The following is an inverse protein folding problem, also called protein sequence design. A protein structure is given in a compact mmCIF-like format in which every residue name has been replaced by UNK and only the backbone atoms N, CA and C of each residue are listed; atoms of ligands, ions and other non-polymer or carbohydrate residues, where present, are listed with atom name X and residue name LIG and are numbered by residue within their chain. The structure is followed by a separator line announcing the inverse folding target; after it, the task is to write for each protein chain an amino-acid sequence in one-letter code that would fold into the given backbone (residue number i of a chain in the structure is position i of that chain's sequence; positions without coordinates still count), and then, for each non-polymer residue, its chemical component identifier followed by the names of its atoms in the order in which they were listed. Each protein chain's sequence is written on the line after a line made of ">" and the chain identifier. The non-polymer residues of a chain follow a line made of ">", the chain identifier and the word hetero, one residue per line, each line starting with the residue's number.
data_IF_047584352846
#
_entry.id   IF_047584352846
#
_cell.length_a   1.000
_cell.length_b   1.000
_cell.length_c   1.000
_cell.angle_alpha   90.00
_cell.angle_beta   90.00
_cell.angle_gamma   90.00
#
_symmetry.space_group_name_H-M   'P 1'
#
loop_
_entity.id
_entity.type
_entity.pdbx_description
1 polymer ?
#
# COMPACT_ATOMS: atom_id res chain seq x y z
N UNK A 1 33.42 -15.39 -15.00
CA UNK A 1 31.80 -15.26 -14.85
C UNK A 1 32.42 -14.25 -13.93
N UNK A 2 31.74 -12.98 -13.98
CA UNK A 2 31.68 -12.26 -12.89
C UNK A 2 30.05 -12.33 -12.00
N UNK A 3 30.26 -12.47 -10.32
CA UNK A 3 29.39 -12.87 -9.30
C UNK A 3 27.95 -12.25 -9.84
N UNK A 4 27.26 -13.17 -9.68
CA UNK A 4 25.68 -12.48 -9.58
C UNK A 4 25.29 -11.54 -8.57
N UNK A 5 26.61 -11.03 -7.41
CA UNK A 5 26.58 -10.76 -5.94
C UNK A 5 26.67 -9.24 -6.55
N UNK A 6 27.70 -8.74 -7.72
CA UNK A 6 27.73 -7.63 -8.26
C UNK A 6 26.47 -6.91 -8.26
N UNK A 7 25.70 -7.72 -9.47
CA UNK A 7 24.45 -7.18 -10.00
C UNK A 7 23.09 -6.92 -8.96
N UNK A 8 23.92 -7.32 -7.97
CA UNK A 8 22.27 -7.00 -7.17
C UNK A 8 22.68 -6.04 -6.24
N UNK A 9 24.05 -5.63 -5.74
CA UNK A 9 24.61 -4.36 -5.33
C UNK A 9 24.17 -3.31 -6.17
N UNK A 10 24.22 -3.15 -7.41
CA UNK A 10 24.25 -2.43 -8.79
C UNK A 10 22.75 -2.24 -8.74
N UNK A 11 22.42 -3.28 -8.76
CA UNK A 11 20.46 -2.99 -8.47
C UNK A 11 19.80 -1.87 -7.35
N UNK A 12 20.53 -2.39 -6.03
CA UNK A 12 20.29 -1.54 -4.76
C UNK A 12 20.82 -0.13 -4.98
N UNK A 13 21.79 0.30 -5.65
CA UNK A 13 22.69 1.31 -5.46
C UNK A 13 21.74 1.66 -6.85
N UNK A 14 21.05 1.51 -7.74
CA UNK A 14 20.85 2.39 -8.49
C UNK A 14 19.54 2.64 -8.08
N UNK A 15 18.70 1.68 -7.50
CA UNK A 15 17.72 2.08 -6.59
C UNK A 15 17.83 3.35 -5.30
N UNK A 16 18.76 3.15 -5.06
CA UNK A 16 19.01 4.54 -4.12
C UNK A 16 19.17 5.80 -5.21
N UNK A 17 18.94 6.00 -6.34
CA UNK A 17 19.66 7.05 -6.82
C UNK A 17 18.92 7.76 -8.24
N UNK A 18 17.83 7.41 -8.35
CA UNK A 18 16.52 7.87 -9.04
C UNK A 18 15.84 9.14 -8.31
N UNK A 19 15.97 10.03 -8.35
CA UNK A 19 15.12 11.48 -8.13
C UNK A 19 14.60 11.39 -9.57
N UNK A 20 13.45 10.66 -9.48
CA UNK A 20 12.52 10.68 -11.04
C UNK A 20 11.51 12.07 -10.57
N UNK A 21 11.82 13.02 -11.49
CA UNK A 21 10.68 14.39 -12.09
C UNK A 21 9.69 14.06 -11.93
N UNK A 22 8.36 13.22 -11.22
CA UNK A 22 7.34 13.19 -11.57
C UNK A 22 6.28 14.78 -11.01
N UNK A 23 5.44 14.62 -12.01
CA UNK A 23 4.35 16.30 -11.59
C UNK A 23 3.45 15.57 -10.73
N UNK A 24 3.98 16.01 -9.22
CA UNK A 24 3.42 15.76 -7.86
C UNK A 24 2.12 16.39 -7.80
N UNK A 25 0.70 14.99 -8.19
CA UNK A 25 -0.13 15.19 -7.22
C UNK A 25 -0.96 13.88 -7.73
N UNK A 26 -1.11 13.04 -6.31
CA UNK A 26 -1.69 11.69 -6.61
C UNK A 26 -3.31 11.79 -6.13
N UNK A 27 -3.82 12.72 -5.25
CA UNK A 27 -5.06 12.60 -4.67
C UNK A 27 -5.08 14.14 -3.74
N UNK A 28 -5.89 15.71 -4.02
CA UNK A 28 -6.25 16.55 -3.55
C UNK A 28 -6.86 15.84 -1.67
N UNK A 29 -7.38 14.80 -2.12
CA UNK A 29 -8.62 14.29 -0.51
C UNK A 29 -7.33 13.45 0.70
N UNK A 30 -5.82 13.59 0.09
CA UNK A 30 -4.40 13.10 0.72
C UNK A 30 -4.04 14.16 1.74
N UNK A 31 -4.57 15.89 1.77
CA UNK A 31 -4.39 16.52 2.49
C UNK A 31 -5.09 16.17 3.97
N UNK A 32 -6.04 15.59 4.24
CA UNK A 32 -7.22 15.04 5.57
C UNK A 32 -6.61 13.73 6.14
N UNK A 33 -6.79 13.66 7.47
CA UNK A 33 -6.40 12.98 7.83
C UNK A 33 -4.63 12.40 8.40
N UNK A 34 -4.22 11.08 7.95
CA UNK A 34 -3.35 10.44 7.86
C UNK A 34 -3.06 10.05 5.95
N UNK A 35 -3.18 10.91 5.56
CA UNK A 35 -3.33 10.79 4.05
C UNK A 35 -4.00 9.58 3.48
N UNK A 36 -3.89 9.06 2.20
CA UNK A 36 -4.34 8.22 1.68
C UNK A 36 -3.88 6.56 1.81
N UNK A 37 -4.35 5.85 2.35
CA UNK A 37 -4.54 4.82 3.20
C UNK A 37 -4.05 3.77 1.91
N UNK A 38 -2.59 3.05 1.95
CA UNK A 38 -2.32 1.79 0.86
C UNK A 38 -2.95 0.93 1.57
N UNK A 39 -4.51 0.65 0.75
CA UNK A 39 -4.96 -0.82 0.48
C UNK A 39 -4.36 -1.91 -0.47
N UNK A 40 -3.04 -1.62 -1.25
CA UNK A 40 -2.15 -2.33 -2.60
C UNK A 40 -1.32 -3.19 -1.39
N UNK A 41 -1.16 -4.39 -1.48
CA UNK A 41 -0.01 -5.20 -1.24
C UNK A 41 1.27 -5.60 -2.28
N UNK A 42 1.02 -5.21 -3.43
CA UNK A 42 2.36 -4.96 -4.02
C UNK A 42 2.58 -6.70 -4.14
N UNK A 43 2.08 -7.96 -4.27
CA UNK A 43 2.08 -8.96 -3.89
C UNK A 43 2.00 -10.11 -5.56
N UNK A 44 1.93 -11.27 -5.42
CA UNK A 44 1.26 -12.18 -6.40
C UNK A 44 -0.28 -11.67 -6.62
N UNK A 45 -0.95 -11.30 -5.85
CA UNK A 45 -2.24 -11.22 -5.97
C UNK A 45 -2.49 -9.42 -6.64
N UNK A 46 -1.79 -8.88 -6.31
CA UNK A 46 -2.23 -7.51 -7.33
C UNK A 46 -2.83 -7.31 -8.70
N UNK A 47 -3.22 -7.77 -9.42
CA UNK A 47 -3.96 -8.43 -10.08
C UNK A 47 -5.07 -9.29 -10.49
N UNK A 48 -5.64 -9.42 -9.05
CA UNK A 48 -6.83 -10.11 -8.16
C UNK A 48 -7.50 -9.17 -7.32
N UNK A 49 -7.12 -7.61 -7.78
CA UNK A 49 -7.71 -6.36 -6.96
C UNK A 49 -7.02 -6.87 -5.35
N UNK A 50 -5.79 -7.00 -5.26
CA UNK A 50 -4.93 -7.27 -3.88
C UNK A 50 -5.81 -8.00 -3.14
N UNK A 51 -6.61 -9.00 -3.60
CA UNK A 51 -7.38 -10.24 -2.81
C UNK A 51 -6.31 -11.29 -2.62
N UNK A 52 -6.15 -11.84 -0.39
CA UNK A 52 -5.74 -12.73 -0.83
C UNK A 52 -5.27 -13.00 0.81
N UNK A 53 -6.66 -12.48 1.66
CA UNK A 53 -6.31 -12.34 3.22
C UNK A 53 -6.40 -14.51 3.68
N UNK A 54 -6.90 -15.19 2.62
CA UNK A 54 -7.08 -16.46 3.06
C UNK A 54 -6.63 -17.10 1.67
N UNK A 55 -5.69 -16.43 0.89
CA UNK A 55 -4.76 -16.93 -0.26
C UNK A 55 -3.42 -17.34 0.52
N UNK A 56 -2.62 -18.46 -0.20
CA UNK A 56 -1.33 -18.83 0.74
C UNK A 56 -0.76 -19.28 -0.33
N UNK A 57 0.30 -19.43 -0.20
CA UNK A 57 1.33 -19.67 -1.52
C UNK A 57 2.77 -20.29 -1.02
N UNK A 58 3.34 -21.39 -1.21
CA UNK A 58 4.63 -22.04 -1.20
C UNK A 58 6.01 -21.41 -2.05
N UNK A 59 5.20 -20.49 -2.90
CA UNK A 59 6.31 -20.07 -3.85
C UNK A 59 6.52 -18.79 -4.06
N UNK A 60 5.56 -17.91 -3.27
CA UNK A 60 4.97 -16.12 -3.51
C UNK A 60 5.15 -15.68 -1.75
N UNK A 61 5.86 -14.59 -1.86
CA UNK A 61 5.11 -13.88 -0.84
C UNK A 61 4.06 -12.80 -0.19
N UNK A 62 3.12 -13.71 0.75
CA UNK A 62 1.67 -13.32 0.93
C UNK A 62 1.74 -12.67 1.90
N UNK A 63 1.99 -11.30 1.97
CA UNK A 63 1.84 -10.53 3.11
C UNK A 63 0.05 -10.03 3.43
N UNK A 64 -0.57 -10.89 2.90
CA UNK A 64 -1.80 -10.09 3.06
C UNK A 64 -2.65 -10.43 4.21
N UNK A 65 -1.97 -11.83 4.36
CA UNK A 65 -1.92 -12.53 5.94
C UNK A 65 -0.63 -13.12 6.64
N UNK A 66 -0.34 -12.90 8.11
CA UNK A 66 0.59 -13.29 8.05
C UNK A 66 0.83 -14.77 8.90
N UNK A 67 -0.25 -15.19 8.57
CA UNK A 67 -0.21 -16.72 8.83
C UNK A 67 0.14 -17.32 7.34
N UNK A 68 0.25 -16.62 6.38
CA UNK A 68 1.05 -17.66 5.21
C UNK A 68 2.05 -17.68 4.62
N UNK A 69 3.33 -16.88 5.68
CA UNK A 69 4.32 -17.02 5.59
C UNK A 69 4.67 -18.46 6.13
N UNK A 70 3.75 -19.09 7.05
CA UNK A 70 4.21 -20.34 7.78
C UNK A 70 4.21 -21.99 6.02
N UNK A 71 3.66 -21.34 5.00
CA UNK A 71 3.46 -22.01 3.71
C UNK A 71 4.69 -22.00 3.02
N UNK A 72 5.17 -20.62 3.11
CA UNK A 72 6.72 -20.97 2.13
C UNK A 72 7.51 -22.33 1.91
N UNK A 73 8.08 -22.43 1.15
CA UNK A 73 9.25 -23.63 0.49
C UNK A 73 10.31 -23.73 0.94
N UNK A 74 10.43 -24.71 2.16
CA UNK A 74 11.66 -25.05 2.82
C UNK A 74 12.95 -24.67 1.87
N UNK A 75 13.96 -24.16 2.52
CA UNK A 75 14.79 -24.14 2.02
C UNK A 75 15.66 -23.14 0.86
N UNK A 76 14.11 -22.07 0.77
CA UNK A 76 14.76 -21.31 -0.60
C UNK A 76 14.12 -19.80 0.26
N UNK A 77 14.96 -18.64 -0.37
CA UNK A 77 14.63 -17.49 0.10
C UNK A 77 13.72 -16.49 -1.09
N UNK A 78 12.80 -16.10 -0.45
CA UNK A 78 12.25 -14.77 -1.17
C UNK A 78 12.80 -13.39 -1.23
N UNK A 79 13.04 -13.22 -2.23
CA UNK A 79 13.00 -11.32 -2.16
C UNK A 79 12.39 -10.73 -3.36
N UNK A 80 10.75 -10.00 -2.98
CA UNK A 80 10.28 -9.35 -3.87
C UNK A 80 10.81 -7.60 -3.44
N UNK A 81 10.50 -7.38 -4.90
CA UNK A 81 10.67 -5.45 -4.87
C UNK A 81 9.26 -5.52 -6.56
N UNK A 82 8.99 -4.13 -5.69
CA UNK A 82 7.75 -3.67 -6.51
C UNK A 82 7.61 -2.25 -6.93
N UNK A 83 7.10 -1.57 -8.04
CA UNK A 83 7.28 -0.49 -8.63
C UNK A 83 5.87 -0.39 -9.18
N UNK A 84 5.45 1.20 -8.54
CA UNK A 84 3.96 1.46 -9.40
C UNK A 84 4.39 2.82 -10.01
N UNK A 85 3.46 3.15 -11.13
CA UNK A 85 3.07 3.95 -11.96
C UNK A 85 1.55 4.66 -11.80
N UNK A 86 1.31 5.72 -11.47
CA UNK A 86 0.05 6.24 -10.98
C UNK A 86 -0.28 7.41 -12.39
N UNK A 87 -1.82 7.29 -13.13
CA UNK A 87 -1.56 8.53 -13.49
C UNK A 87 -3.50 8.30 -13.51
N UNK A 88 -3.74 9.77 -12.98
CA UNK A 88 -5.21 10.38 -12.41
C UNK A 88 -5.21 11.73 -13.34
N UNK A 89 -6.59 11.10 -13.44
CA UNK A 89 -7.70 12.57 -13.90
C UNK A 89 -8.51 12.91 -12.95
N UNK A 90 -8.61 14.29 -13.03
CA UNK A 90 -9.77 14.98 -12.02
C UNK A 90 -10.72 15.48 -12.77
N UNK A 91 -11.90 15.38 -11.74
CA UNK A 91 -13.52 15.72 -12.51
C UNK A 91 -14.39 16.40 -11.59
N UNK A 92 -14.64 17.54 -11.55
CA UNK A 92 -15.75 18.48 -10.60
C UNK A 92 -15.07 20.34 -10.55
N UNK A 93 -15.75 20.11 -9.69
CA UNK A 93 -15.61 21.94 -9.47
C UNK A 93 -14.65 22.76 -8.52
N UNK A 94 -13.86 23.70 -8.60
CA UNK A 94 -13.42 23.61 -9.87
C UNK A 94 -11.81 23.58 -10.01
N UNK A 95 -11.77 22.94 -11.39
CA UNK A 95 -10.35 22.02 -11.95
C UNK A 95 -10.00 22.90 -13.12
N UNK A 96 -9.10 23.51 -13.52
CA UNK A 96 -8.93 24.05 -14.86
C UNK A 96 -7.24 23.99 -15.13
N UNK A 97 -6.67 24.45 -16.66
CA UNK A 97 -7.60 24.15 -17.80
C UNK A 97 -7.76 22.71 -18.40
N UNK A 98 -9.04 22.22 -18.04
CA UNK A 98 -9.54 20.93 -18.66
C UNK A 98 -8.51 19.68 -18.22
N UNK A 99 -9.12 19.65 -17.00
CA UNK A 99 -8.70 18.27 -16.11
C UNK A 99 -7.79 17.63 -16.20
N UNK A 100 -6.87 18.29 -15.57
CA UNK A 100 -4.78 18.12 -15.21
C UNK A 100 -4.94 16.36 -14.58
N UNK A 101 -4.21 16.20 -15.37
CA UNK A 101 -3.12 14.48 -15.44
C UNK A 101 -2.01 14.64 -14.68
N UNK A 102 -2.09 13.56 -13.63
CA UNK A 102 -0.65 13.47 -12.97
C UNK A 102 -0.26 12.37 -13.12
N UNK A 103 1.26 12.44 -12.73
CA UNK A 103 1.96 11.11 -12.63
C UNK A 103 2.84 10.72 -11.99
N UNK A 104 2.78 10.03 -11.44
CA UNK A 104 3.63 9.44 -10.09
C UNK A 104 4.22 8.35 -10.19
N UNK A 105 5.52 7.75 -9.78
CA UNK A 105 6.21 6.73 -10.03
C UNK A 105 6.98 6.46 -8.44
N UNK A 106 6.29 5.22 -7.98
CA UNK A 106 6.66 4.87 -6.51
C UNK A 106 7.52 3.39 -6.16
N UNK A 107 8.29 3.19 -5.64
CA UNK A 107 8.97 2.00 -5.08
C UNK A 107 7.92 1.30 -3.33
N UNK A 108 7.15 0.47 -4.49
CA UNK A 108 6.02 0.37 -2.96
C UNK A 108 6.56 -0.82 -2.33
N UNK A 109 7.42 -1.52 -2.49
CA UNK A 109 7.94 -2.30 -1.80
C UNK A 109 9.07 -3.19 -2.22
N UNK A 110 9.47 -3.74 -0.96
CA UNK A 110 10.72 -4.45 -0.60
C UNK A 110 10.79 -5.34 0.12
N UNK A 111 10.49 -6.35 0.05
CA UNK A 111 10.27 -7.42 1.10
C UNK A 111 11.09 -8.88 0.94
N UNK A 112 11.86 -9.63 2.13
CA UNK A 112 12.63 -10.71 2.27
C UNK A 112 11.96 -11.82 2.85
N UNK A 113 11.59 -12.86 2.59
CA UNK A 113 11.25 -14.17 3.33
C UNK A 113 11.90 -15.48 3.08
N UNK A 114 11.83 -16.21 4.42
CA UNK A 114 12.30 -17.55 4.46
C UNK A 114 11.23 -18.41 5.06
N UNK A 115 11.47 -19.68 4.92
CA UNK A 115 11.22 -20.28 6.15
C UNK A 115 12.26 -21.12 7.05
N UNK A 116 11.98 -20.54 8.46
CA UNK A 116 12.61 -20.95 9.10
C UNK A 116 13.01 -22.44 9.23
N UNK A 117 11.62 -23.28 9.35
CA UNK A 117 11.43 -24.22 9.75
C UNK A 117 10.55 -25.07 9.25
N UNK A 118 9.76 -26.76 9.70
CA UNK A 118 8.67 -27.19 9.52
C UNK A 118 7.56 -26.33 9.58
N UNK A 119 7.38 -25.50 10.55
CA UNK A 119 6.30 -25.00 10.81
C UNK A 119 6.45 -23.56 11.16
N UNK A 120 7.53 -22.65 10.69
CA UNK A 120 7.81 -21.24 10.43
C UNK A 120 8.13 -20.78 9.80
N UNK A 121 7.81 -19.68 9.15
CA UNK A 121 7.56 -18.99 8.14
C UNK A 121 8.06 -17.37 8.29
N UNK A 122 8.80 -16.80 7.82
CA UNK A 122 9.47 -15.32 8.23
C UNK A 122 9.70 -14.41 6.89
N UNK A 123 9.14 -13.19 7.58
CA UNK A 123 8.98 -12.01 6.12
C UNK A 123 9.95 -11.18 7.11
N UNK A 124 10.66 -10.03 6.45
CA UNK A 124 11.13 -8.36 6.75
C UNK A 124 10.94 -7.70 5.08
N UNK A 125 9.69 -6.29 6.13
CA UNK A 125 9.92 -5.51 4.41
C UNK A 125 9.43 -4.37 4.72
N UNK A 126 9.66 -3.52 3.58
CA UNK A 126 9.53 -1.68 4.00
C UNK A 126 8.14 -1.56 2.70
N UNK A 127 7.14 -1.40 3.04
CA UNK A 127 6.65 -0.84 2.25
C UNK A 127 5.28 0.31 2.50
N UNK A 128 5.12 1.76 1.79
CA UNK A 128 4.15 2.87 2.42
C UNK A 128 2.81 2.02 3.08
N UNK A 129 2.61 3.23 4.22
CA UNK A 129 1.07 2.67 5.01
C UNK A 129 0.02 3.90 4.65
N UNK A 130 0.55 5.08 4.24
CA UNK A 130 -0.08 5.93 3.85
C UNK A 130 0.77 7.02 3.48
N UNK A 131 0.11 7.87 1.90
CA UNK A 131 0.50 9.07 1.65
C UNK A 131 0.11 10.14 1.85
N UNK A 132 0.65 11.44 1.56
CA UNK A 132 0.39 13.02 1.20
C UNK A 132 1.17 13.53 -0.10
N UNK A 133 0.39 13.59 -1.13
CA UNK A 133 0.91 14.12 -2.16
C UNK A 133 -0.41 14.84 -2.82
N UNK A 134 -0.17 16.06 -2.73
CA UNK A 134 -1.31 16.68 -3.48
C UNK A 134 -0.93 18.35 -3.69
N UNK A 135 -1.05 18.60 -4.72
CA UNK A 135 -0.98 20.12 -5.09
C UNK A 135 -2.04 20.84 -5.81
N UNK A 136 -2.60 21.87 -5.21
CA UNK A 136 -3.88 22.53 -5.79
C UNK A 136 -4.07 24.02 -5.00
N UNK A 137 -4.33 25.27 -5.74
CA UNK A 137 -4.47 26.27 -5.74
C UNK A 137 -5.80 26.58 -4.67
N UNK A 138 -6.05 27.05 -3.72
CA UNK A 138 -7.21 27.44 -3.20
C UNK A 138 -7.54 29.02 -2.84
N UNK A 139 -8.78 29.57 -2.24
CA UNK A 139 -8.95 30.66 -1.85
C UNK A 139 -8.85 30.60 -0.11
N UNK A 140 -8.29 31.25 0.10
CA UNK A 140 -8.08 31.20 1.90
C UNK A 140 -8.49 33.23 2.24
N UNK A 141 -9.41 32.80 3.02
CA UNK A 141 -10.08 33.81 3.40
C UNK A 141 -8.87 34.50 4.72
N UNK A 142 -8.56 35.75 4.80
CA UNK A 142 -7.34 36.12 5.56
C UNK A 142 -8.03 36.70 6.76
N UNK A 143 -7.67 36.02 8.31
CA UNK A 143 -8.08 36.21 9.01
C UNK A 143 -8.32 37.41 9.96
N UNK A 144 -9.51 38.32 10.38
CA UNK A 144 -9.34 39.74 10.47
C UNK A 144 -9.72 40.63 9.44
N UNK A 145 -9.83 40.13 8.47
CA UNK A 145 -10.52 41.05 6.87
C UNK A 145 -11.49 40.30 6.25
N UNK A 146 -12.98 41.00 5.52
CA UNK A 146 -13.06 40.46 4.43
C UNK A 146 -12.58 39.73 3.08
N UNK A 147 -11.13 39.79 3.28
CA UNK A 147 -9.96 39.51 1.41
C UNK A 147 -10.00 38.41 2.12
N UNK A 148 -10.56 37.73 0.35
CA UNK A 148 -9.62 36.42 0.56
C UNK A 148 -8.81 36.37 -0.96
N UNK A 149 -7.86 35.66 -0.61
CA UNK A 149 -6.76 35.69 -1.54
C UNK A 149 -6.54 34.38 -2.08
N UNK A 150 -5.84 34.02 -2.92
CA UNK A 150 -5.13 32.67 -3.44
C UNK A 150 -4.14 32.28 -2.95
N UNK A 151 -4.23 30.82 -2.19
CA UNK A 151 -3.32 30.54 -1.82
C UNK A 151 -2.73 29.09 -2.39
N UNK A 152 -1.61 28.63 -2.79
CA UNK A 152 -1.28 27.33 -3.09
C UNK A 152 -0.81 26.39 -1.56
N UNK A 153 -1.41 25.09 -2.11
CA UNK A 153 -1.39 24.21 -1.31
C UNK A 153 -0.64 22.84 -1.57
N UNK A 154 0.37 22.79 -1.27
CA UNK A 154 1.71 21.25 -1.17
C UNK A 154 1.60 20.94 -0.22
N UNK A 155 1.49 18.78 -0.80
CA UNK A 155 1.70 18.41 0.14
C UNK A 155 2.20 17.28 0.13
N UNK A 156 3.28 16.81 0.54
CA UNK A 156 4.47 15.80 0.39
C UNK A 156 4.39 15.00 1.24
N UNK A 157 4.86 13.72 1.38
CA UNK A 157 5.28 12.64 2.62
C UNK A 157 4.28 11.80 2.50
N UNK A 158 4.55 11.20 3.97
CA UNK A 158 3.87 9.89 4.05
C UNK A 158 4.21 8.93 5.36
N UNK A 159 3.26 8.08 5.76
CA UNK A 159 3.64 6.97 6.82
C UNK A 159 4.52 6.04 6.12
N UNK A 160 5.70 5.31 6.49
CA UNK A 160 6.05 3.77 6.00
C UNK A 160 5.95 2.78 7.11
N UNK A 161 5.47 1.89 6.21
CA UNK A 161 5.99 0.38 7.51
C UNK A 161 7.15 0.05 7.34
N UNK A 162 8.06 -0.66 8.08
CA UNK A 162 9.38 -1.52 8.65
C UNK A 162 8.64 -2.52 9.45
N UNK A 163 8.28 -3.52 8.18
CA UNK A 163 7.61 -5.01 9.29
C UNK A 163 8.37 -5.95 9.21
N UNK A 164 8.22 -7.08 10.37
CA UNK A 164 8.78 -8.31 10.60
C UNK A 164 7.48 -8.82 10.67
N UNK A 165 7.17 -9.99 9.95
CA UNK A 165 6.05 -11.10 10.30
C UNK A 165 6.20 -12.64 9.68
N UNK A 166 5.56 -12.85 11.21
CA UNK A 166 6.29 -14.38 11.38
C UNK A 166 4.71 -14.88 11.48
N UNK A 167 4.66 -16.30 10.53
CA UNK A 167 3.79 -17.09 10.16
C UNK A 167 4.06 -18.92 10.71
N UNK A 168 3.13 -18.67 11.49
CA UNK A 168 2.94 -20.28 12.53
C UNK A 168 2.26 -21.55 11.99
N UNK A 169 2.45 -22.31 11.55
CA UNK A 169 1.70 -23.97 11.39
C UNK A 169 1.51 -24.17 12.77
N UNK A 170 0.32 -24.22 13.21
CA UNK A 170 -0.11 -25.03 14.30
C UNK A 170 -0.60 -26.07 14.02
N UNK A 171 -1.49 -26.52 12.75
CA UNK A 171 -1.90 -27.95 12.64
C UNK A 171 -1.77 -28.08 11.33
N UNK A 172 -1.97 -29.15 10.18
CA UNK A 172 -1.53 -29.43 8.95
C UNK A 172 -2.83 -28.49 8.30
N UNK A 173 -3.96 -27.91 9.09
CA UNK A 173 -4.84 -27.32 8.41
C UNK A 173 -4.69 -25.65 8.96
N UNK A 174 -4.55 -25.59 10.04
CA UNK A 174 -4.80 -24.20 10.73
C UNK A 174 -3.20 -23.37 11.14
N UNK A 175 -2.81 -22.06 10.58
CA UNK A 175 -1.65 -21.34 10.80
C UNK A 175 -2.11 -20.20 11.68
N UNK A 176 -1.57 -19.85 12.21
CA UNK A 176 -1.31 -18.40 12.89
C UNK A 176 -0.15 -17.62 12.10
N UNK A 177 -0.84 -16.01 12.59
CA UNK A 177 0.71 -14.73 12.07
C UNK A 177 0.72 -13.78 13.43
N UNK A 178 1.70 -13.20 13.46
CA UNK A 178 1.94 -11.93 14.03
C UNK A 178 2.41 -10.98 12.71
N UNK A 179 2.63 -10.22 12.62
CA UNK A 179 2.99 -8.72 12.06
C UNK A 179 3.36 -7.58 12.94
N UNK A 180 4.50 -7.01 13.52
CA UNK A 180 4.98 -6.07 13.92
C UNK A 180 6.07 -5.06 13.16
N UNK A 181 4.52 -4.12 12.71
CA UNK A 181 5.34 -3.22 11.74
C UNK A 181 5.79 -1.92 12.85
N UNK A 182 6.67 -1.07 12.26
CA UNK A 182 7.13 0.04 12.71
C UNK A 182 6.72 1.19 11.75
N UNK A 183 5.89 1.89 12.02
CA UNK A 183 5.26 3.16 11.42
C UNK A 183 5.99 4.13 11.76
N UNK A 184 6.75 4.80 10.34
CA UNK A 184 7.31 6.05 10.90
C UNK A 184 7.37 7.00 9.52
N UNK A 185 7.36 8.35 9.50
CA UNK A 185 7.33 9.01 8.44
C UNK A 185 6.60 10.66 8.40
N UNK A 186 7.02 11.24 7.92
CA UNK A 186 6.53 13.02 8.35
C UNK A 186 5.46 12.89 6.78
N UNK A 187 4.35 13.56 7.31
CA UNK A 187 3.36 14.27 6.68
C UNK A 187 3.36 15.76 6.68
N UNK A 188 4.25 16.34 5.67
CA UNK A 188 4.12 17.97 5.29
C UNK A 188 3.43 18.52 4.67
N UNK A 189 2.89 19.38 4.76
CA UNK A 189 2.32 20.56 4.28
C UNK A 189 2.72 22.23 4.31
N UNK A 190 2.91 22.07 3.12
CA UNK A 190 2.87 23.34 2.36
C UNK A 190 1.91 24.75 2.25
N UNK A 191 1.84 25.98 2.99
CA UNK A 191 0.86 26.62 1.71
C UNK A 191 1.54 27.91 1.81
N UNK A 192 1.49 28.55 0.70
CA UNK A 192 2.43 29.53 -0.20
C UNK A 192 1.15 30.65 -0.05
N UNK A 193 1.27 31.78 -0.07
CA UNK A 193 -0.07 33.29 -0.06
C UNK A 193 1.08 33.61 -0.68
N UNK A 194 0.66 34.35 -1.45
CA UNK A 194 1.65 35.71 -2.42
C UNK A 194 0.22 36.20 -3.62
N UNK A 195 0.49 37.51 -3.48
CA UNK A 195 -0.52 38.30 -4.03
C UNK A 195 -0.07 39.68 -4.06
N UNK A 196 -0.61 40.42 -5.66
CA UNK A 196 -0.39 41.82 -5.90
C UNK A 196 -0.52 42.76 -4.38
N UNK A 197 -1.23 42.31 -3.55
CA UNK A 197 -1.82 42.92 -2.27
C UNK A 197 -0.92 42.45 -1.07
N UNK A 198 -0.06 41.91 -1.21
CA UNK A 198 0.87 41.58 0.55
C UNK A 198 2.41 41.81 -0.56
N UNK A 199 3.02 42.75 0.00
CA UNK A 199 4.44 43.31 -0.30
C UNK A 199 5.37 41.98 -0.33
N UNK A 200 5.28 40.73 0.23
CA UNK A 200 6.34 39.93 0.36
C UNK A 200 5.29 38.77 0.65
N UNK A 201 5.84 37.93 -0.44
CA UNK A 201 5.29 36.23 -0.29
C UNK A 201 5.49 35.50 0.99
N UNK A 202 4.71 35.00 1.93
CA UNK A 202 4.71 34.23 2.74
C UNK A 202 4.22 32.11 2.83
N UNK A 203 5.67 31.92 3.44
CA UNK A 203 5.71 30.48 3.26
C UNK A 203 5.17 30.12 4.41
N UNK A 204 3.96 28.81 4.81
CA UNK A 204 3.89 28.47 6.07
C UNK A 204 4.07 26.67 6.13
N UNK A 205 5.04 26.55 6.44
CA UNK A 205 5.02 24.73 6.31
C UNK A 205 4.75 24.34 7.87
N UNK A 206 3.80 23.20 7.61
CA UNK A 206 3.30 22.42 8.85
C UNK A 206 3.86 20.93 8.74
N UNK A 207 4.38 20.38 9.59
CA UNK A 207 5.05 19.05 9.45
C UNK A 207 4.29 18.12 10.83
N UNK A 208 3.75 17.16 10.66
CA UNK A 208 3.35 15.82 11.02
C UNK A 208 4.22 14.87 11.27
N UNK A 209 5.00 14.67 12.06
CA UNK A 209 5.78 13.15 12.53
C UNK A 209 5.36 12.20 13.32
N UNK A 210 5.25 11.11 12.65
CA UNK A 210 4.32 10.21 13.31
C UNK A 210 4.75 8.54 13.22
N UNK A 211 5.43 8.37 14.56
CA UNK A 211 5.94 7.10 14.76
C UNK A 211 5.32 6.10 16.14
N UNK A 212 5.14 4.89 15.67
CA UNK A 212 5.04 3.55 16.51
C UNK A 212 5.01 2.69 16.08
N UNK A 213 5.47 1.26 17.16
CA UNK A 213 5.04 -0.03 16.59
C UNK A 213 3.72 -0.31 16.26
N UNK A 214 3.23 -0.63 15.70
CA UNK A 214 1.93 -1.40 15.13
C UNK A 214 1.62 -2.45 14.83
N UNK A 215 1.48 -3.89 15.68
CA UNK A 215 0.83 -5.51 15.77
C UNK A 215 -0.13 -5.67 14.85
N UNK A 216 0.04 -6.45 13.98
CA UNK A 216 -0.93 -7.00 13.51
C UNK A 216 -1.00 -8.67 13.48
N UNK A 217 -2.15 -9.29 13.27
CA UNK A 217 -2.48 -10.34 13.50
C UNK A 217 -3.13 -11.39 12.22
N UNK A 218 -2.97 -12.50 11.80
CA UNK A 218 -3.58 -13.17 10.66
C UNK A 218 -3.55 -15.05 11.23
N UNK A 219 -4.88 -15.20 10.85
CA UNK A 219 -5.12 -16.74 11.18
C UNK A 219 -5.30 -17.10 9.40
N UNK A 220 -5.16 -18.14 9.33
CA UNK A 220 -5.62 -19.13 8.47
C UNK A 220 -6.00 -20.78 8.06
N UNK A 221 -7.11 -21.20 8.04
CA UNK A 221 -7.33 -22.56 7.97
C UNK A 221 -7.54 -22.89 6.30
N UNK A 222 -7.03 -24.37 6.01
CA UNK A 222 -6.55 -24.89 4.84
C UNK A 222 -7.37 -25.76 4.77
N UNK A 223 -7.78 -26.56 3.49
CA UNK A 223 -8.73 -27.57 4.04
C UNK A 223 -8.71 -28.38 2.56
N UNK A 224 -8.31 -29.64 2.33
CA UNK A 224 -8.77 -29.99 0.49
C UNK A 224 -9.80 -30.81 0.63
N UNK A 225 -11.08 -30.30 0.03
CA UNK A 225 -12.56 -30.77 -0.19
C UNK A 225 -12.35 -32.29 -0.67
N UNK A 226 -11.62 -32.19 -1.51
CA UNK A 226 -11.39 -34.11 -2.64
C UNK A 226 -10.31 -33.29 -3.41
N UNK A 227 -9.81 -34.45 -4.51
CA UNK A 227 -8.37 -34.19 -5.15
C UNK A 227 -8.45 -32.96 -6.07
N UNK A 228 -9.96 -32.50 -6.11
CA UNK A 228 -9.93 -31.30 -7.47
C UNK A 228 -9.36 -30.09 -6.63
N UNK A 229 -10.60 -30.11 -5.46
CA UNK A 229 -10.42 -28.56 -4.61
C UNK A 229 -9.80 -28.59 -3.23
N UNK A 230 -8.99 -27.24 -3.61
CA UNK A 230 -8.71 -26.80 -1.76
C UNK A 230 -9.34 -25.33 -1.65
N UNK A 231 -9.71 -25.82 -0.33
CA UNK A 231 -10.76 -24.41 0.50
C UNK A 231 -9.67 -23.98 1.53
N UNK A 232 -9.38 -22.18 1.46
CA UNK A 232 -8.97 -21.69 2.45
C UNK A 232 -9.99 -20.63 2.99
N UNK A 233 -9.92 -20.37 4.27
CA UNK A 233 -11.14 -19.45 5.28
C UNK A 233 -9.58 -18.52 5.82
N UNK A 234 -9.24 -16.90 5.73
CA UNK A 234 -8.71 -16.03 6.44
C UNK A 234 -8.95 -15.12 7.68
N UNK A 235 -8.65 -14.71 8.17
CA UNK A 235 -9.11 -13.56 9.00
C UNK A 235 -7.67 -12.88 9.17
N UNK A 236 -7.99 -11.36 9.92
CA UNK A 236 -6.70 -10.50 10.04
C UNK A 236 -7.29 -9.58 11.16
N UNK A 237 -6.50 -9.63 12.16
CA UNK A 237 -7.20 -8.07 13.01
C UNK A 237 -5.79 -7.30 13.41
N UNK A 238 -6.23 -6.25 13.28
CA UNK A 238 -5.32 -5.30 14.05
C UNK A 238 -5.35 -3.78 14.84
N UNK A 239 -5.60 -4.15 16.43
CA UNK A 239 -6.00 -3.29 17.62
C UNK A 239 -5.33 -1.77 17.49
N UNK A 240 -6.40 -0.95 17.62
CA UNK A 240 -6.66 0.20 17.84
C UNK A 240 -5.15 0.76 18.14
N UNK A 241 -4.23 1.60 17.57
CA UNK A 241 -3.03 2.03 18.15
C UNK A 241 -3.11 3.78 18.05
N UNK A 242 -2.30 4.14 18.88
CA UNK A 242 -1.92 5.45 19.16
C UNK A 242 -0.35 5.86 18.40
N UNK A 243 -0.33 6.64 17.37
CA UNK A 243 0.89 7.04 16.78
C UNK A 243 1.17 8.37 17.65
N UNK A 244 2.59 8.19 17.91
CA UNK A 244 3.16 9.16 18.41
C UNK A 244 3.52 10.57 17.51
N UNK A 245 2.80 11.93 17.78
CA UNK A 245 2.67 12.86 16.84
C UNK A 245 3.07 14.05 16.93
N UNK A 246 4.11 14.65 16.63
CA UNK A 246 5.05 15.42 16.86
C UNK A 246 5.14 16.65 15.63
N UNK A 247 4.40 17.89 15.99
CA UNK A 247 4.07 18.69 15.22
C UNK A 247 4.74 19.91 15.78
N UNK A 248 5.51 20.29 13.78
CA UNK A 248 6.18 21.24 13.58
C UNK A 248 6.05 22.54 12.64
N UNK A 249 5.58 23.59 13.14
CA UNK A 249 5.55 25.00 12.06
C UNK A 249 6.73 25.63 11.17
N UNK A 250 7.10 26.49 10.49
CA UNK A 250 7.96 26.72 9.89
C UNK A 250 7.20 28.08 9.30
N UNK A 251 7.49 29.26 9.25
CA UNK A 251 6.93 30.24 8.27
C UNK A 251 8.40 30.93 8.23
N UNK A 252 8.02 30.94 6.47
CA UNK A 252 9.52 32.03 5.85
C UNK A 252 8.52 33.17 5.29
N UNK A 253 9.40 34.38 4.98
CA UNK A 253 8.93 34.96 3.87
C UNK A 253 9.66 34.68 2.67
N UNK A 254 9.05 35.53 1.71
CA UNK A 254 9.86 34.87 0.42
C UNK A 254 11.03 35.51 0.02
N UNK A 255 11.92 35.86 0.62
CA UNK A 255 13.50 35.48 0.48
C UNK A 255 13.72 34.32 1.57
N UNK A 256 13.05 33.22 1.56
CA UNK A 256 13.67 32.44 2.36
C UNK A 256 14.36 32.17 3.59
N UNK A 257 14.16 33.75 4.25
CA UNK A 257 14.27 34.20 5.83
C UNK A 257 13.37 33.48 6.92
N UNK A 258 13.79 32.70 7.64
CA UNK A 258 12.81 31.95 8.77
C UNK A 258 12.61 33.18 9.74
N UNK A 259 11.00 33.42 9.35
CA UNK A 259 10.28 34.28 10.22
C UNK A 259 10.06 33.32 11.91
N UNK A 260 9.40 32.36 12.02
CA UNK A 260 9.35 31.41 13.02
C UNK A 260 9.80 30.17 12.72
N UNK A 261 10.29 29.12 13.77
CA UNK A 261 10.22 28.17 13.41
C UNK A 261 9.93 27.35 15.24
N UNK A 262 8.90 26.52 15.22
CA UNK A 262 8.21 26.35 16.49
C UNK A 262 7.84 24.68 16.48
N UNK A 263 8.36 24.07 17.37
CA UNK A 263 7.62 22.63 18.06
C UNK A 263 6.31 23.27 18.51
N UNK A 264 5.40 23.02 18.02
CA UNK A 264 3.71 23.40 18.13
C UNK A 264 2.70 22.86 19.18
N UNK A 265 3.14 20.98 19.21
CA UNK A 265 2.40 20.46 19.84
C UNK A 265 3.16 19.12 19.73
N UNK A 266 3.28 17.98 20.87
CA UNK A 266 3.28 16.64 20.96
C UNK A 266 1.88 16.02 21.34
N UNK A 267 0.97 15.22 20.91
CA UNK A 267 0.20 14.38 20.63
C UNK A 267 -0.28 12.59 20.07
N UNK A 268 -1.16 12.55 19.59
CA UNK A 268 -1.28 11.35 19.71
C UNK A 268 -2.19 11.32 18.03
N UNK A 269 -1.96 10.52 17.01
CA UNK A 269 -2.80 10.37 15.47
C UNK A 269 -3.09 8.84 15.98
N UNK A 270 -4.79 8.62 16.16
CA UNK A 270 -5.10 7.44 16.40
C UNK A 270 -5.17 6.54 15.14
N UNK A 271 -4.99 5.47 14.61
CA UNK A 271 -5.49 4.24 14.15
C UNK A 271 -6.43 3.63 14.88
N UNK A 272 -7.20 3.01 13.81
CA UNK A 272 -8.60 2.18 14.69
C UNK A 272 -8.40 0.89 14.53
N UNK A 273 -9.21 -0.02 15.26
CA UNK A 273 -9.16 -1.51 15.36
C UNK A 273 -9.35 -1.64 13.38
N UNK A 274 -8.74 -2.74 12.87
CA UNK A 274 -8.69 -3.23 11.35
C UNK A 274 -9.31 -4.59 11.50
N UNK A 275 -10.44 -5.08 11.08
CA UNK A 275 -10.41 -6.36 10.71
C UNK A 275 -10.97 -7.05 9.36
N UNK A 276 -10.43 -7.76 8.65
CA UNK A 276 -10.40 -8.50 7.40
C UNK A 276 -10.42 -9.99 7.66
N UNK A 277 -11.70 -10.59 6.69
CA UNK A 277 -12.07 -11.76 6.18
C UNK A 277 -11.66 -12.15 5.14
N UNK A 278 -11.42 -13.18 4.73
CA UNK A 278 -11.74 -13.82 3.60
C UNK A 278 -12.17 -15.41 2.78
N UNK A 279 -12.19 -15.41 1.72
CA UNK A 279 -12.25 -16.88 1.13
C UNK A 279 -11.53 -17.12 0.21
N UNK A 280 -10.51 -18.31 0.30
CA UNK A 280 -10.56 -18.38 -1.38
C UNK A 280 -10.36 -20.37 -1.43
N UNK A 281 -10.63 -20.44 -2.89
CA UNK A 281 -11.09 -21.73 -3.88
C UNK A 281 -10.07 -22.13 -4.86
N UNK A 282 -9.05 -23.23 -4.67
CA UNK A 282 -8.54 -23.47 -5.84
C UNK A 282 -8.73 -24.81 -6.06
N UNK A 283 -8.95 -25.13 -7.22
CA UNK A 283 -9.16 -25.88 -8.15
C UNK A 283 -8.19 -26.48 -8.92
N UNK A 284 -7.85 -27.86 -9.16
CA UNK A 284 -6.51 -28.30 -9.85
C UNK A 284 -5.48 -27.80 -9.31
N UNK A 285 -4.90 -26.99 -8.75
CA UNK A 285 -3.70 -26.21 -8.39
C UNK A 285 -4.14 -25.11 -9.29
N UNK A 286 -5.09 -25.03 -10.45
CA UNK A 286 -4.62 -23.45 -11.31
C UNK A 286 -5.55 -22.87 -11.46
N UNK A 287 -6.64 -23.17 -10.87
CA UNK A 287 -7.69 -22.17 -10.69
C UNK A 287 -7.58 -21.76 -9.64
N UNK A 288 -7.61 -20.34 -9.27
CA UNK A 288 -7.97 -20.14 -7.63
C UNK A 288 -9.06 -18.75 -8.02
N UNK A 289 -9.82 -18.57 -7.06
CA UNK A 289 -10.99 -18.19 -6.49
C UNK A 289 -10.57 -17.25 -5.39
N UNK A 290 -10.81 -15.32 -5.26
CA UNK A 290 -10.83 -14.93 -3.73
C UNK A 290 -11.93 -14.36 -3.56
N UNK A 291 -12.00 -14.11 -2.26
CA UNK A 291 -12.94 -13.08 -1.98
C UNK A 291 -12.71 -12.48 -0.70
N UNK A 292 -12.13 -11.07 -0.27
CA UNK A 292 -11.96 -10.77 0.28
C UNK A 292 -13.28 -9.43 1.47
N UNK A 293 -13.29 -9.47 2.74
CA UNK A 293 -13.84 -8.21 3.17
C UNK A 293 -12.69 -7.72 4.30
N UNK A 294 -12.75 -6.31 4.25
CA UNK A 294 -11.84 -5.14 5.51
C UNK A 294 -13.00 -4.58 5.76
N UNK A 295 -12.64 -3.91 7.23
CA UNK A 295 -13.26 -2.53 7.99
C UNK A 295 -12.12 -1.94 8.88
N UNK A 296 -12.58 -0.68 8.68
CA UNK A 296 -11.86 0.02 9.85
C UNK A 296 -12.44 0.83 10.52
N UNK A 297 -12.75 0.59 11.94
CA UNK A 297 -13.82 1.47 12.89
C UNK A 297 -13.26 2.95 13.14
N UNK A 298 -13.16 3.95 12.24
CA UNK A 298 -12.71 5.22 12.26
C UNK A 298 -13.50 6.10 13.28
N UNK A 299 -14.54 5.34 13.11
CA UNK A 299 -15.77 6.82 13.65
C UNK A 299 -16.11 7.14 14.94
N UNK A 300 -14.92 5.43 15.58
CA UNK A 300 -14.98 5.28 17.39
C UNK A 300 -13.93 6.73 17.65
N UNK A 301 -12.94 7.20 16.84
CA UNK A 301 -12.49 7.88 16.99
C UNK A 301 -12.14 9.50 17.31
N UNK A 302 -13.56 10.05 16.43
CA UNK A 302 -13.82 11.34 16.37
C UNK A 302 -13.33 12.26 15.71
N UNK A 303 -12.76 12.09 15.05
CA UNK A 303 -11.48 13.31 14.44
C UNK A 303 -12.47 13.79 13.06
N UNK A 304 -12.25 15.28 13.15
CA UNK A 304 -13.08 16.12 12.53
C UNK A 304 -12.78 17.38 12.49
N UNK A 305 -12.50 17.66 11.30
CA UNK A 305 -11.73 19.37 10.87
C UNK A 305 -13.03 20.17 10.43
N UNK A 306 -12.88 21.49 9.77
CA UNK A 306 -13.73 22.20 9.25
C UNK A 306 -15.05 21.51 8.32
N UNK A 307 -14.98 20.72 7.37
CA UNK A 307 -15.54 20.21 6.31
C UNK A 307 -15.59 18.33 6.01
N UNK A 308 -14.76 18.09 7.25
CA UNK A 308 -14.41 16.79 7.03
C UNK A 308 -14.37 16.04 8.43
N UNK A 309 -15.35 14.90 8.21
CA UNK A 309 -14.51 13.80 9.98
C UNK A 309 -14.34 12.25 8.80
N UNK A 310 -13.47 11.82 10.16
CA UNK A 310 -13.39 10.50 9.64
C UNK A 310 -14.50 9.60 10.22
N UNK A 311 -15.23 8.46 8.75
CA UNK A 311 -16.23 7.38 9.10
C UNK A 311 -15.42 6.24 8.89
N UNK A 312 -16.35 5.30 9.33
CA UNK A 312 -16.05 3.86 8.95
C UNK A 312 -15.92 3.49 7.87
N UNK A 313 -14.26 2.73 7.67
CA UNK A 313 -14.20 2.84 6.20
C UNK A 313 -14.51 1.00 6.00
N UNK A 314 -14.83 0.26 4.69
CA UNK A 314 -14.83 -0.68 4.92
C UNK A 314 -14.29 -1.26 3.01
N UNK A 315 -13.53 -2.25 2.83
CA UNK A 315 -13.40 -2.55 1.67
C UNK A 315 -14.13 -3.99 1.03
N UNK A 316 -14.42 -4.43 0.16
CA UNK A 316 -14.82 -5.63 -0.51
C UNK A 316 -14.27 -5.91 -1.74
N UNK A 317 -13.60 -7.25 -1.88
CA UNK A 317 -12.93 -7.27 -3.31
C UNK A 317 -12.72 -8.87 -3.90
N UNK A 318 -13.14 -8.95 -4.88
CA UNK A 318 -12.98 -10.44 -5.15
C UNK A 318 -12.17 -10.64 -6.46
N UNK A 319 -11.44 -11.84 -7.04
CA UNK A 319 -10.35 -12.08 -7.71
C UNK A 319 -10.62 -13.56 -8.32
N UNK A 320 -10.13 -13.63 -9.81
CA UNK A 320 -9.24 -14.79 -9.81
C UNK A 320 -8.18 -14.84 -10.31
N UNK A 321 -7.42 -16.16 -10.22
CA UNK A 321 -6.22 -16.33 -11.05
C UNK A 321 -6.07 -17.96 -11.83
N UNK A 322 -5.70 -18.00 -12.78
CA UNK A 322 -5.73 -18.82 -14.06
C UNK A 322 -4.15 -19.03 -14.26
N UNK A 323 -3.55 -20.18 -13.42
CA UNK A 323 -2.16 -20.59 -13.63
C UNK A 323 -2.18 -21.53 -14.66
N UNK A 324 -1.18 -21.43 -16.20
CA UNK A 324 -0.46 -22.28 -16.58
C UNK A 324 0.53 -23.24 -16.00
N UNK A 325 0.69 -25.06 -15.39
CA UNK A 325 1.59 -25.10 -14.87
C UNK A 325 2.14 -26.39 -16.15
N UNK A 326 3.41 -26.58 -16.51
CA UNK A 326 3.80 -27.53 -17.11
C UNK A 326 3.92 -28.48 -16.00
N UNK A 327 4.51 -29.91 -16.50
CA UNK A 327 5.21 -30.60 -15.69
C UNK A 327 6.48 -30.58 -16.99
N UNK A 328 7.34 -30.52 -15.41
CA UNK A 328 8.46 -30.71 -16.04
C UNK A 328 9.01 -31.81 -15.28
N UNK A 329 10.81 -32.61 -15.36
CA UNK A 329 11.31 -33.91 -15.25
C UNK A 329 11.23 -34.40 -13.73
N UNK A 330 11.36 -34.02 -12.68
CA UNK A 330 11.00 -34.05 -11.31
C UNK A 330 9.59 -32.99 -10.59
N UNK A 331 9.49 -31.64 -11.07
CA UNK A 331 8.31 -30.98 -10.66
C UNK A 331 7.43 -30.25 -11.43
N UNK A 332 6.19 -29.87 -11.12
CA UNK A 332 5.83 -29.06 -12.15
C UNK A 332 5.89 -27.67 -11.82
N UNK A 333 6.61 -26.77 -13.17
CA UNK A 333 6.63 -25.42 -13.06
C UNK A 333 5.78 -24.42 -13.56
N UNK A 334 5.13 -23.32 -12.88
CA UNK A 334 4.48 -22.51 -13.50
C UNK A 334 4.89 -21.83 -14.43
N UNK A 335 4.37 -21.64 -15.27
CA UNK A 335 5.24 -20.96 -16.84
C UNK A 335 4.46 -19.34 -16.72
N UNK A 336 3.01 -18.89 -16.88
CA UNK A 336 2.70 -18.50 -16.67
C UNK A 336 1.32 -18.07 -16.12
N UNK A 337 0.88 -16.60 -15.34
CA UNK A 337 -0.50 -16.97 -14.87
C UNK A 337 -1.49 -15.62 -15.19
N UNK A 338 -2.53 -15.69 -15.31
CA UNK A 338 -3.53 -14.43 -15.56
C UNK A 338 -4.64 -14.17 -14.64
N UNK A 339 -4.07 -13.19 -14.18
CA UNK A 339 -5.63 -12.46 -13.47
C UNK A 339 -6.56 -11.78 -13.40
N UNK A 340 -7.95 -11.49 -12.60
CA UNK A 340 -8.58 -10.20 -13.25
C UNK A 340 -9.24 -10.15 -11.44
N UNK A 341 -9.63 -8.73 -10.95
CA UNK A 341 -10.31 -8.41 -9.58
C UNK A 341 -11.05 -7.48 -10.04
N UNK A 342 -11.86 -7.12 -8.91
CA UNK A 342 -12.94 -6.33 -8.85
C UNK A 342 -12.85 -5.53 -7.55
N UNK A 343 -13.32 -4.72 -7.15
CA UNK A 343 -13.38 -4.04 -5.62
C UNK A 343 -13.97 -2.66 -5.71
N UNK A 344 -14.93 -2.79 -4.27
CA UNK A 344 -15.49 -1.54 -4.00
C UNK A 344 -15.22 -1.15 -2.81
N UNK A 345 -14.86 -0.14 -2.41
CA UNK A 345 -14.29 0.46 -1.04
C UNK A 345 -15.14 1.90 -0.53
N UNK A 346 -15.81 2.00 0.58
CA UNK A 346 -16.04 2.80 1.44
C UNK A 346 -14.60 3.50 2.09
N UNK A 347 -14.31 4.68 1.67
CA UNK A 347 -13.46 5.93 2.32
C UNK A 347 -13.38 6.03 3.83
N UNK A 348 -12.30 5.95 4.33
CA UNK A 348 -12.46 6.52 5.87
C UNK A 348 -12.71 7.95 6.09
N UNK A 349 -12.61 8.64 4.94
CA UNK A 349 -13.12 10.10 4.73
C UNK A 349 -14.49 10.26 4.13
N UNK A 350 -15.39 11.11 5.12
CA UNK A 350 -16.19 12.04 4.81
C UNK A 350 -15.87 13.65 4.14
N UNK A 351 -16.31 13.96 3.31
CA UNK A 351 -16.58 15.71 2.72
C UNK A 351 -17.46 16.28 2.49
N UNK A 352 -17.69 17.22 3.19
CA UNK A 352 -19.47 17.95 2.94
C UNK A 352 -20.01 16.94 3.09
N UNK A 353 -20.74 15.70 3.89
CA UNK A 353 -21.49 15.07 4.41
C UNK A 353 -21.56 13.91 3.24
N UNK A 354 -20.60 13.85 2.68
CA UNK A 354 -20.28 12.51 1.75
C UNK A 354 -19.32 11.70 1.77
N UNK A 355 -19.03 10.38 2.14
CA UNK A 355 -18.73 9.80 2.33
C UNK A 355 -17.58 9.20 0.40
N UNK A 356 -16.73 9.14 0.99
CA UNK A 356 -15.92 8.91 -0.38
C UNK A 356 -16.21 7.46 -1.23
N UNK A 357 -16.63 7.36 -2.28
CA UNK A 357 -16.58 5.98 -2.80
C UNK A 357 -15.05 5.35 -3.59
N UNK A 358 -14.84 4.34 -3.60
CA UNK A 358 -13.93 3.93 -4.63
C UNK A 358 -14.21 2.47 -5.09
N UNK A 359 -14.10 2.59 -6.48
CA UNK A 359 -14.26 1.30 -7.57
C UNK A 359 -13.47 0.98 -8.36
N UNK A 360 -13.52 -0.02 -8.92
CA UNK A 360 -12.64 -0.18 -9.92
C UNK A 360 -12.52 -2.23 -10.14
N UNK A 361 -11.63 -1.83 -11.48
CA UNK A 361 -11.15 -3.61 -11.72
C UNK A 361 -9.45 -3.53 -11.66
N UNK A 362 -8.85 -4.81 -11.62
CA UNK A 362 -7.79 -4.80 -11.91
C UNK A 362 -7.47 -6.11 -12.66
N UNK A 363 -6.74 -6.33 -13.58
CA UNK A 363 -6.00 -7.39 -14.19
C UNK A 363 -4.44 -7.68 -14.32
N UNK A 364 -4.12 -8.78 -14.60
CA UNK A 364 -2.63 -8.92 -14.24
C UNK A 364 -2.21 -10.26 -15.06
N UNK A 365 -1.23 -10.22 -15.51
CA UNK A 365 -0.22 -11.74 -15.51
C UNK A 365 1.24 -11.41 -14.92
N UNK A 366 1.57 -12.63 -15.05
CA UNK A 366 2.93 -12.87 -14.76
C UNK A 366 3.57 -13.92 -15.44
N UNK A 367 4.78 -13.97 -15.09
CA UNK A 367 5.96 -15.42 -16.15
C UNK A 367 6.94 -15.32 -15.11
N UNK A 368 6.98 -16.72 -15.13
CA UNK A 368 8.34 -17.29 -14.05
C UNK A 368 9.36 -17.87 -15.14
N UNK A 369 10.53 -17.06 -14.75
CA UNK A 369 11.64 -17.56 -16.25
C UNK A 369 12.47 -19.26 -16.02
N UNK A 370 11.98 -20.12 -16.56
CA UNK A 370 12.73 -21.10 -16.73
C UNK A 370 14.11 -21.83 -16.41
N UNK A 371 15.03 -20.48 -16.99
CA UNK A 371 16.00 -20.59 -16.66
C UNK A 371 17.00 -19.90 -15.15
N UNK A 372 16.23 -19.16 -14.81
CA UNK A 372 16.57 -18.36 -13.91
C UNK A 372 15.66 -18.30 -12.64
N UNK A 373 15.70 -17.47 -11.38
CA UNK A 373 14.95 -17.68 -10.37
C UNK A 373 14.29 -16.71 -10.12
N UNK A 374 13.78 -15.88 -11.18
CA UNK A 374 13.32 -14.59 -11.51
C UNK A 374 11.90 -14.88 -11.84
N UNK A 375 11.16 -14.39 -11.07
CA UNK A 375 9.19 -14.33 -11.18
C UNK A 375 9.08 -12.60 -11.56
N UNK A 376 8.01 -12.54 -12.61
CA UNK A 376 7.44 -10.90 -13.15
C UNK A 376 6.00 -11.24 -12.80
N UNK A 377 5.94 -10.41 -12.21
CA UNK A 377 4.15 -10.07 -12.10
C UNK A 377 3.49 -8.61 -12.51
N UNK A 378 2.84 -8.05 -13.54
CA UNK A 378 2.41 -7.01 -14.10
C UNK A 378 1.15 -6.74 -13.63
N UNK A 379 0.54 -5.83 -12.67
CA UNK A 379 -0.83 -5.60 -12.42
C UNK A 379 -1.12 -4.12 -13.06
N UNK A 380 -2.03 -4.25 -14.03
CA UNK A 380 -3.09 -3.01 -13.86
C UNK A 380 -4.41 -2.77 -13.20
N UNK A 381 -4.18 -1.83 -12.83
CA UNK A 381 -6.17 -1.50 -11.77
C UNK A 381 -6.29 -0.51 -12.79
N UNK A 382 -7.95 -0.16 -12.63
CA UNK A 382 -8.65 1.15 -13.26
C UNK A 382 -9.23 1.13 -12.02
N UNK A 383 -9.81 2.43 -11.76
CA UNK A 383 -10.66 2.99 -10.41
C UNK A 383 -11.19 4.28 -10.87
N UNK A 384 -11.92 4.38 -10.18
CA UNK A 384 -13.28 5.55 -9.67
C UNK A 384 -13.11 6.19 -8.21
N UNK A 385 -12.84 6.95 -7.76
CA UNK A 385 -12.74 7.48 -6.24
C UNK A 385 -13.31 8.89 -6.36
N UNK A 386 -14.09 9.24 -5.81
CA UNK A 386 -15.46 10.03 -5.31
C UNK A 386 -16.50 10.50 -6.02
N UNK A 387 -16.74 11.70 -6.02
CA UNK A 387 -17.86 12.09 -6.85
C UNK A 387 -17.76 13.52 -6.85
N UNK A 388 -18.51 13.62 -8.15
CA UNK A 388 -18.82 15.52 -8.62
C UNK A 388 -20.17 15.91 -7.66
N UNK A 389 -20.57 15.41 -6.53
CA UNK A 389 -21.40 16.04 -6.00
C UNK A 389 -21.13 16.67 -5.12
N UNK A 390 -21.97 17.93 -4.43
CA UNK A 390 -21.40 18.82 -3.14
C UNK A 390 -20.01 19.05 -3.01
N UNK A 391 -19.81 19.78 -4.80
CA UNK A 391 -18.42 20.62 -5.04
C UNK A 391 -17.17 19.32 -4.58
N UNK A 392 -17.33 18.42 -4.74
CA UNK A 392 -16.21 17.18 -4.36
C UNK A 392 -15.52 16.98 -6.07
N UNK A 393 -14.79 16.44 -6.08
CA UNK A 393 -13.48 16.04 -6.60
C UNK A 393 -13.67 14.41 -7.16
N UNK A 394 -14.09 13.71 -8.19
CA UNK A 394 -13.64 12.69 -8.72
C UNK A 394 -12.38 12.66 -9.64
N UNK A 395 -11.42 11.43 -8.84
CA UNK A 395 -10.84 10.65 -9.54
C UNK A 395 -11.26 10.02 -10.59
N UNK A 396 -10.46 9.81 -11.78
CA UNK A 396 -10.47 8.45 -12.61
C UNK A 396 -8.80 7.98 -12.56
N UNK A 397 -8.07 6.99 -12.00
CA UNK A 397 -6.86 6.41 -11.99
C UNK A 397 -7.33 4.95 -13.01
N UNK A 398 -5.85 5.04 -13.31
CA UNK A 398 -4.83 4.03 -13.55
C UNK A 398 -3.78 3.67 -13.41
N UNK A 399 -3.08 2.54 -12.84
CA UNK A 399 -1.86 2.50 -11.96
C UNK A 399 -1.45 1.06 -12.30
N UNK A 400 -0.59 1.01 -12.88
CA UNK A 400 0.97 -0.09 -13.39
C UNK A 400 1.28 -0.66 -12.55
N UNK A 401 1.54 -1.75 -11.75
CA UNK A 401 2.51 -2.26 -10.67
C UNK A 401 3.36 -3.27 -11.78
N UNK A 402 4.61 -3.37 -11.09
CA UNK A 402 5.26 -4.44 -11.49
C UNK A 402 6.05 -4.80 -10.25
N UNK A 403 5.70 -6.19 -10.00
CA UNK A 403 6.63 -6.82 -8.94
C UNK A 403 7.33 -7.91 -9.38
N UNK A 404 9.02 -7.84 -9.09
CA UNK A 404 9.82 -8.81 -9.55
C UNK A 404 9.86 -10.02 -8.20
N UNK A 405 10.00 -10.89 -9.02
CA UNK A 405 10.20 -12.11 -7.80
C UNK A 405 11.78 -12.73 -7.75
N UNK A 406 12.92 -12.85 -6.71
CA UNK A 406 13.85 -13.60 -6.91
C UNK A 406 13.91 -14.89 -5.89
N UNK A 407 13.81 -16.05 -6.68
CA UNK A 407 13.44 -17.16 -5.59
C UNK A 407 14.70 -18.29 -5.73
N UNK A 408 15.53 -18.46 -4.62
CA UNK A 408 16.72 -19.03 -4.65
C UNK A 408 16.85 -20.02 -3.82
N UNK A 409 17.57 -21.10 -3.89
CA UNK A 409 18.34 -22.12 -2.67
C UNK A 409 19.25 -21.46 -1.80
N UNK A 410 18.62 -21.24 -0.35
CA UNK A 410 19.18 -21.25 0.60
C UNK A 410 20.82 -22.18 1.09
N UNK A 411 21.75 -22.33 0.55
CA UNK A 411 22.50 -23.12 0.77
C UNK A 411 23.10 -23.38 1.90
N UNK A 412 22.67 -23.96 2.71
CA UNK A 412 22.69 -24.18 3.73
C UNK A 412 24.04 -25.22 3.55
N UNK A 413 25.23 -25.35 4.07
CA UNK A 413 25.98 -26.26 4.11
C UNK A 413 25.97 -27.47 4.77
N UNK A 414 25.99 -28.87 4.85
CA UNK A 414 25.25 -29.58 5.90
C UNK A 414 25.58 -30.78 4.77
N UNK A 415 26.77 -31.51 5.18
CA UNK A 415 27.27 -32.66 4.22
C UNK A 415 27.15 -33.14 2.92
N UNK A 416 27.83 -33.19 2.11
CA UNK A 416 27.79 -34.04 0.72
C UNK A 416 28.72 -34.81 1.67
N UNK A 417 27.91 -36.25 1.89
CA UNK A 417 28.47 -37.35 1.77
C UNK A 417 29.33 -38.10 0.39
N UNK A 418 30.31 -38.37 0.46
CA UNK A 418 30.92 -39.01 -0.52
C UNK A 418 30.26 -40.33 -0.98
#
# INVERSE_FOLDING_TARGET
>A
MKSPRSYLLLLIIAFVHYRGFAQNNSSPYSILGIGDIEESHFNRVSGMANTGIAYRSSGYLINNNPAAYSELSDQIFFVEAAARASFISYYGTAITSENDQTRDFAIERFSLGIRVNKFWGSSVGFMPYSTANYSFTGLKSIQGSNISTPADYEGNGGVNQFYWGNGFKITKHFSIGVNLAYLNGTLSQKETIGSTSVSNQVVTTKDVYLRNFYPSYGMQFYHKLNSKWDFGIGATYAYKKDLKAEYTSTVTNGTNTTISDNVTKDDYFTLPNTTGVGIALTKNKKTTFVADYRYQAWSDLNYKGFNYYLQNSSRLSAGIEISKKKQGYQNTVETVFYQAGLFYSNSYLNVNNEQLKDMGFSIGMGFNSKRNALGYCFAFEYGIRGTQNSGLIQEKYGRLTITLSYRDFWLTKGRKYY
#
